data_IF_393105033971
#
_entry.id   IF_393105033971
#
_cell.length_a   1.000
_cell.length_b   1.000
_cell.length_c   1.000
_cell.angle_alpha   90.00
_cell.angle_beta   90.00
_cell.angle_gamma   90.00
#
_symmetry.space_group_name_H-M   'P 1'
#
loop_
_entity.id
_entity.type
_entity.pdbx_description
1 polymer ?
#
# COMPACT_ATOMS: atom_id res chain seq x y z
N UNK A 1 -11.03 7.21 8.95
CA UNK A 1 -11.85 6.71 7.69
C UNK A 1 -13.06 7.09 8.19
N UNK A 2 -14.08 7.74 7.44
CA UNK A 2 -15.12 7.89 6.95
C UNK A 2 -15.91 7.36 5.97
N UNK A 3 -17.64 7.63 5.97
CA UNK A 3 -18.26 7.25 5.01
C UNK A 3 -19.04 8.09 4.87
N UNK A 4 -19.01 8.70 3.18
CA UNK A 4 -19.50 9.40 2.60
C UNK A 4 -21.11 8.42 1.83
N UNK A 5 -22.01 8.52 1.88
CA UNK A 5 -23.39 8.33 1.73
C UNK A 5 -24.35 8.68 0.61
N UNK A 6 -24.12 8.47 -0.61
CA UNK A 6 -25.28 9.14 -1.22
C UNK A 6 -26.35 8.60 -1.40
N UNK A 7 -26.66 7.21 -1.92
CA UNK A 7 -27.56 5.43 -1.85
C UNK A 7 -27.44 4.91 -1.13
N UNK A 8 -27.88 4.14 -0.23
CA UNK A 8 -27.98 2.50 0.76
C UNK A 8 -28.76 3.12 1.64
N UNK A 9 -29.63 1.78 1.31
CA UNK A 9 -30.51 1.11 2.42
C UNK A 9 -30.31 1.46 3.43
N UNK A 10 -31.26 1.82 4.43
CA UNK A 10 -31.03 2.04 5.82
C UNK A 10 -29.75 3.00 6.30
N UNK A 11 -29.47 3.84 5.37
CA UNK A 11 -28.22 4.87 6.03
C UNK A 11 -29.24 5.93 5.18
N UNK A 12 -29.30 7.54 6.16
CA UNK A 12 -29.60 8.56 5.15
C UNK A 12 -28.27 9.36 4.73
N UNK A 13 -28.47 10.10 3.33
CA UNK A 13 -27.83 10.57 2.63
C UNK A 13 -26.66 11.54 3.67
N UNK A 14 -25.48 11.16 3.29
CA UNK A 14 -24.49 11.78 4.57
C UNK A 14 -22.92 11.80 4.62
N UNK A 15 -22.13 12.22 5.69
CA UNK A 15 -20.94 11.58 6.06
C UNK A 15 -21.22 10.77 7.09
N UNK A 16 -20.22 9.67 7.63
CA UNK A 16 -20.72 9.52 8.74
C UNK A 16 -19.02 9.17 9.03
N UNK A 17 -18.39 9.08 10.76
CA UNK A 17 -17.22 8.89 11.38
C UNK A 17 -17.34 7.00 11.49
N UNK A 18 -16.14 5.99 10.95
CA UNK A 18 -16.56 4.80 11.13
C UNK A 18 -15.84 4.54 12.61
N UNK A 19 -16.51 4.33 13.59
CA UNK A 19 -15.98 3.88 14.96
C UNK A 19 -15.57 2.76 14.52
N UNK A 20 -14.15 1.77 14.36
CA UNK A 20 -14.24 0.73 14.06
C UNK A 20 -13.94 -0.43 15.20
N UNK A 21 -13.52 0.56 16.30
CA UNK A 21 -13.13 -0.13 17.71
C UNK A 21 -14.51 -1.02 18.54
N UNK A 22 -15.81 0.66 18.17
CA UNK A 22 -16.95 0.00 19.46
C UNK A 22 -17.92 -0.71 17.69
N UNK A 23 -17.62 -0.75 16.58
CA UNK A 23 -18.68 -1.10 15.69
C UNK A 23 -19.51 -0.10 15.05
N UNK A 24 -19.64 1.11 15.40
CA UNK A 24 -20.77 2.25 14.76
C UNK A 24 -20.08 2.88 13.59
N UNK A 25 -21.16 3.45 13.07
CA UNK A 25 -21.18 4.93 12.30
C UNK A 25 -22.39 5.99 13.06
N UNK A 26 -21.14 6.78 12.84
CA UNK A 26 -22.01 8.15 13.76
C UNK A 26 -21.27 9.19 12.62
N UNK A 27 -23.13 9.91 12.34
CA UNK A 27 -23.53 10.89 11.67
C UNK A 27 -22.71 12.21 11.85
N UNK A 28 -21.87 12.76 11.00
CA UNK A 28 -21.41 13.96 11.47
C UNK A 28 -22.12 15.30 10.82
N UNK A 29 -22.36 14.83 9.16
CA UNK A 29 -23.50 16.13 8.40
C UNK A 29 -23.90 15.51 7.61
N UNK A 30 -25.36 15.93 7.22
CA UNK A 30 -26.67 15.53 6.84
C UNK A 30 -25.95 16.12 5.19
N UNK A 31 -26.22 15.45 4.07
CA UNK A 31 -26.69 16.47 2.61
C UNK A 31 -25.13 15.72 1.45
N UNK A 32 -25.53 15.77 0.56
CA UNK A 32 -25.03 15.43 -0.80
C UNK A 32 -23.44 15.20 -0.50
N UNK A 33 -22.52 13.86 -0.60
CA UNK A 33 -20.99 14.55 -0.69
C UNK A 33 -20.54 15.12 -1.62
N UNK A 34 -19.62 15.86 -1.84
CA UNK A 34 -19.00 16.45 -3.22
C UNK A 34 -18.26 14.81 -3.96
N UNK A 35 -18.55 14.65 -5.17
CA UNK A 35 -17.85 13.77 -6.23
C UNK A 35 -18.31 14.56 -7.06
N UNK A 36 -16.88 13.90 -8.18
CA UNK A 36 -17.18 14.50 -9.65
C UNK A 36 -17.79 13.42 -10.57
N UNK A 37 -18.19 12.08 -10.14
CA UNK A 37 -19.25 10.90 -10.67
C UNK A 37 -20.39 10.96 -9.75
N UNK A 38 -21.44 11.81 -9.95
CA UNK A 38 -22.54 11.43 -9.20
C UNK A 38 -23.02 10.34 -9.12
N UNK A 39 -23.37 9.95 -10.34
CA UNK A 39 -24.57 8.70 -10.89
C UNK A 39 -24.01 7.44 -10.48
N UNK A 40 -22.91 7.00 -10.36
CA UNK A 40 -22.44 6.05 -10.70
C UNK A 40 -21.92 5.08 -8.58
N UNK A 41 -22.00 6.18 -7.82
CA UNK A 41 -21.63 5.86 -6.98
C UNK A 41 -22.21 6.08 -5.84
N UNK A 42 -22.48 4.86 -5.27
CA UNK A 42 -23.35 4.36 -3.75
C UNK A 42 -23.12 5.03 -2.69
N UNK A 43 -21.90 4.98 -2.37
CA UNK A 43 -20.82 5.65 -0.99
C UNK A 43 -19.35 5.45 -1.74
N UNK A 44 -18.83 6.40 -0.37
CA UNK A 44 -17.35 6.29 -0.69
C UNK A 44 -16.95 6.00 0.82
N UNK A 45 -15.53 5.09 1.00
CA UNK A 45 -15.09 5.07 2.19
C UNK A 45 -13.97 6.26 1.90
N UNK A 46 -13.57 7.38 2.87
CA UNK A 46 -12.77 8.44 2.80
C UNK A 46 -11.66 8.13 3.91
N UNK A 47 -10.48 7.70 3.28
CA UNK A 47 -9.01 7.48 4.10
C UNK A 47 -8.79 8.82 4.27
N UNK A 48 -8.34 8.84 5.75
CA UNK A 48 -8.14 10.26 6.34
C UNK A 48 -6.39 9.84 6.91
N UNK A 49 -5.76 10.41 7.08
CA UNK A 49 -4.80 10.44 7.81
C UNK A 49 -4.49 11.50 9.14
N UNK A 50 -4.26 11.08 10.14
CA UNK A 50 -4.25 11.98 11.61
C UNK A 50 -2.37 12.22 11.72
N UNK A 51 -1.73 13.03 11.50
CA UNK A 51 -0.56 13.39 12.34
C UNK A 51 -0.22 13.11 13.36
N UNK A 52 -0.55 13.30 14.53
CA UNK A 52 -0.27 12.89 15.50
C UNK A 52 -0.13 11.37 16.36
N UNK A 53 -0.92 10.31 15.37
CA UNK A 53 -1.30 9.34 15.45
C UNK A 53 0.72 8.38 15.27
N UNK A 54 1.12 9.20 14.54
CA UNK A 54 2.60 8.79 13.96
C UNK A 54 3.53 9.21 14.36
N UNK A 55 3.17 10.78 14.23
CA UNK A 55 4.33 11.78 14.45
C UNK A 55 4.51 11.56 16.44
N UNK A 56 4.12 11.20 16.83
CA UNK A 56 4.17 10.62 18.57
C UNK A 56 5.40 10.19 18.50
N UNK A 57 5.40 9.24 17.58
CA UNK A 57 7.04 8.12 17.70
C UNK A 57 7.81 8.34 16.35
N UNK A 58 7.49 8.52 15.22
CA UNK A 58 8.16 9.08 14.42
C UNK A 58 8.59 10.52 14.07
N UNK A 59 8.01 11.12 14.84
CA UNK A 59 8.27 12.72 14.43
C UNK A 59 8.45 13.15 12.93
N UNK A 60 8.69 14.07 12.08
CA UNK A 60 9.09 14.75 10.92
C UNK A 60 8.95 13.21 9.89
N UNK A 61 9.32 12.32 10.41
CA UNK A 61 8.96 10.93 9.40
C UNK A 61 7.96 9.98 8.92
N UNK A 62 6.50 11.02 10.04
CA UNK A 62 5.41 10.88 10.76
C UNK A 62 4.67 10.26 8.82
N UNK A 63 5.01 11.28 8.00
CA UNK A 63 4.09 11.33 6.76
C UNK A 63 4.37 9.87 5.90
N UNK A 64 5.42 9.69 5.91
CA UNK A 64 5.79 8.32 5.18
C UNK A 64 4.94 7.32 5.60
N UNK A 65 5.44 6.78 6.89
CA UNK A 65 4.30 5.54 7.70
C UNK A 65 2.72 5.99 7.54
N UNK A 66 2.36 7.33 7.73
CA UNK A 66 0.54 7.83 7.56
C UNK A 66 0.50 7.01 5.80
N UNK A 67 1.07 7.36 4.93
CA UNK A 67 0.83 7.18 3.34
C UNK A 67 0.86 5.55 3.60
N UNK A 68 1.93 5.04 3.36
CA UNK A 68 2.25 3.59 3.38
C UNK A 68 0.86 2.64 4.47
N UNK A 69 0.84 3.09 5.76
CA UNK A 69 -0.61 2.60 6.39
C UNK A 69 -1.42 2.93 5.96
N UNK A 70 -1.66 3.56 4.63
CA UNK A 70 -3.16 3.92 4.19
C UNK A 70 -3.56 3.34 2.96
N UNK A 71 -2.04 3.21 2.62
CA UNK A 71 -2.06 1.89 1.66
C UNK A 71 -2.36 0.78 1.85
N UNK A 72 -1.85 0.08 3.10
CA UNK A 72 -2.11 -1.03 3.42
C UNK A 72 -4.01 -1.00 3.63
N UNK A 73 -4.16 0.14 4.38
CA UNK A 73 -6.35 0.39 4.71
C UNK A 73 -6.85 0.29 3.05
N UNK A 74 -6.29 0.98 2.41
CA UNK A 74 -6.90 1.18 0.65
C UNK A 74 -7.05 -0.07 0.04
N UNK A 75 -6.18 -1.17 0.13
CA UNK A 75 -6.50 -2.21 -0.25
C UNK A 75 -7.07 -2.85 0.09
N UNK A 76 -7.48 -3.22 1.66
CA UNK A 76 -8.31 -4.24 2.43
C UNK A 76 -9.69 -3.52 2.20
N UNK A 77 -10.08 -2.56 1.98
CA UNK A 77 -11.45 -2.18 1.60
C UNK A 77 -11.17 -2.33 0.05
N UNK A 78 -10.33 -2.52 -0.83
CA UNK A 78 -10.60 -2.98 -1.87
C UNK A 78 -10.52 -3.78 -2.29
N UNK A 79 -9.90 -5.30 -1.62
CA UNK A 79 -10.12 -6.75 -1.63
C UNK A 79 -11.23 -6.98 -1.08
N UNK A 80 -11.96 -6.40 -0.01
CA UNK A 80 -13.05 -6.57 0.67
C UNK A 80 -14.01 -6.30 0.05
N UNK A 81 -14.52 -5.22 -0.69
CA UNK A 81 -15.48 -4.98 -1.62
C UNK A 81 -15.19 -5.71 -2.95
N UNK A 82 -14.40 -5.84 -3.39
CA UNK A 82 -14.38 -7.18 -4.38
C UNK A 82 -14.45 -8.54 -4.18
N UNK A 83 -14.79 -8.93 -3.13
CA UNK A 83 -14.75 -10.08 -2.51
C UNK A 83 -16.54 -9.94 -2.23
N UNK A 84 -16.95 -9.23 -2.87
CA UNK A 84 -18.36 -8.73 -1.64
C UNK A 84 -18.89 -8.83 -3.24
N UNK A 85 -18.53 -8.95 -4.72
CA UNK A 85 -18.68 -9.22 -6.01
C UNK A 85 -18.86 -7.74 -6.39
N UNK A 86 -18.44 -6.43 -5.87
CA UNK A 86 -19.03 -5.20 -5.77
C UNK A 86 -17.77 -4.43 -6.77
N UNK A 87 -18.38 -3.17 -7.95
CA UNK A 87 -17.60 -2.56 -8.21
C UNK A 87 -17.02 -1.44 -7.24
N UNK A 88 -15.64 -1.15 -7.23
CA UNK A 88 -15.22 -0.20 -6.67
C UNK A 88 -13.79 0.70 -7.74
N UNK A 89 -13.70 2.31 -7.02
CA UNK A 89 -12.74 3.11 -8.17
C UNK A 89 -11.79 3.76 -6.87
N UNK A 90 -10.66 4.29 -6.96
CA UNK A 90 -9.79 4.72 -6.02
C UNK A 90 -9.53 6.11 -6.62
N UNK A 91 -9.94 6.92 -5.97
CA UNK A 91 -9.70 8.46 -6.16
C UNK A 91 -8.39 8.98 -5.32
N UNK A 92 -7.17 8.84 -5.51
CA UNK A 92 -6.46 9.98 -4.96
C UNK A 92 -6.35 11.81 -4.91
N UNK A 93 -7.10 11.97 -6.49
CA UNK A 93 -7.26 13.39 -6.90
C UNK A 93 -8.57 13.80 -6.38
N UNK A 94 -8.59 14.68 -5.60
CA UNK A 94 -9.48 15.33 -4.99
C UNK A 94 -9.05 16.79 -4.77
N UNK A 95 -10.05 17.95 -4.12
CA UNK A 95 -9.61 19.25 -3.41
C UNK A 95 -9.63 19.00 -2.52
N UNK A 96 -8.56 19.02 -1.82
CA UNK A 96 -8.16 18.70 -0.10
C UNK A 96 -8.90 19.61 0.47
N UNK A 97 -9.25 20.93 0.33
CA UNK A 97 -9.95 21.81 0.93
C UNK A 97 -11.45 21.58 1.21
N UNK A 98 -12.17 21.09 0.22
CA UNK A 98 -13.44 20.73 0.08
C UNK A 98 -13.50 19.64 0.82
N UNK A 99 -12.92 18.61 0.68
CA UNK A 99 -12.77 17.79 1.17
C UNK A 99 -12.93 17.54 2.60
N UNK A 100 -11.75 18.43 3.26
CA UNK A 100 -11.59 18.52 4.48
C UNK A 100 -12.85 19.79 5.08
N UNK A 101 -13.22 20.21 4.74
CA UNK A 101 -14.44 21.06 4.49
C UNK A 101 -15.67 19.89 5.29
N UNK A 102 -16.09 19.05 3.94
CA UNK A 102 -17.02 18.61 4.05
C UNK A 102 -16.74 17.86 5.18
N UNK A 103 -16.13 16.84 6.04
CA UNK A 103 -15.69 16.02 6.81
C UNK A 103 -15.46 16.46 8.06
N UNK A 104 -15.67 18.00 7.86
CA UNK A 104 -15.35 18.76 8.82
C UNK A 104 -13.76 18.56 9.82
N UNK A 105 -13.17 18.35 9.10
CA UNK A 105 -11.92 18.37 9.60
C UNK A 105 -10.64 19.61 9.90
N UNK A 106 -9.84 19.29 11.22
CA UNK A 106 -8.60 20.43 11.69
C UNK A 106 -7.54 20.06 10.58
N UNK A 107 -7.11 20.42 9.30
CA UNK A 107 -6.24 20.08 8.65
C UNK A 107 -4.78 20.20 9.40
N UNK A 108 -4.63 20.93 10.28
CA UNK A 108 -3.29 20.93 11.11
C UNK A 108 -3.15 19.30 11.79
N UNK A 109 -4.18 18.62 11.49
CA UNK A 109 -4.56 17.48 13.00
C UNK A 109 -4.68 16.53 11.94
N UNK A 110 -5.99 16.24 10.71
CA UNK A 110 -5.94 14.96 10.56
C UNK A 110 -6.23 15.68 8.58
N UNK A 111 -5.72 14.59 7.78
CA UNK A 111 -5.71 15.35 6.63
C UNK A 111 -6.33 14.08 5.29
N UNK A 112 -7.33 14.06 4.00
CA UNK A 112 -7.82 13.49 3.32
C UNK A 112 -6.72 12.99 2.91
N UNK A 113 -6.89 11.17 2.08
CA UNK A 113 -5.76 10.62 1.52
C UNK A 113 -6.10 10.20 0.28
N UNK A 114 -7.57 9.29 0.29
CA UNK A 114 -7.85 8.95 -0.59
C UNK A 114 -9.36 8.62 -0.81
N UNK A 115 -10.05 8.67 -1.41
CA UNK A 115 -11.71 8.12 -1.80
C UNK A 115 -11.60 6.38 -2.19
N UNK A 116 -12.21 5.72 -1.55
CA UNK A 116 -12.54 4.04 -2.58
C UNK A 116 -13.91 4.40 -2.80
N UNK A 117 -14.76 4.56 -3.61
CA UNK A 117 -16.17 5.08 -4.27
C UNK A 117 -16.47 3.48 -4.57
N UNK A 118 -17.90 3.01 -4.15
CA UNK A 118 -18.47 1.78 -4.57
C UNK A 118 -20.55 2.26 -4.97
N UNK A 119 -20.04 1.38 -6.13
CA UNK A 119 -22.21 1.40 -7.00
C UNK A 119 -21.11 0.99 -8.21
N UNK A 120 -22.72 0.82 -9.09
CA UNK A 120 -23.68 0.52 -8.99
C UNK A 120 -24.01 -1.40 -9.70
N UNK A 121 -24.09 -2.10 -8.92
CA UNK A 121 -25.13 -3.69 -8.82
C UNK A 121 -25.98 -3.54 -8.02
N UNK A 122 -27.34 -3.64 -7.95
CA UNK A 122 -28.98 -3.15 -7.28
C UNK A 122 -28.86 -4.38 -6.33
N UNK A 123 -28.15 -5.04 -6.23
CA UNK A 123 -28.47 -6.42 -5.25
C UNK A 123 -26.76 -6.49 -3.82
N UNK A 124 -26.70 -5.04 -3.50
CA UNK A 124 -25.98 -5.34 -2.37
C UNK A 124 -25.96 -4.65 -1.06
N UNK A 125 -25.57 -5.70 -0.18
CA UNK A 125 -25.58 -5.59 1.29
C UNK A 125 -27.07 -5.01 1.95
N UNK A 126 -27.84 -6.20 2.08
CA UNK A 126 -28.32 -6.56 3.37
C UNK A 126 -27.82 -7.23 4.59
N UNK A 127 -28.36 -6.25 5.77
CA UNK A 127 -27.73 -6.91 7.09
C UNK A 127 -26.15 -6.80 7.24
N UNK A 128 -25.96 -5.57 8.31
CA UNK A 128 -25.13 -5.11 9.38
C UNK A 128 -24.98 -3.93 9.17
N UNK A 129 -25.70 -2.82 9.68
CA UNK A 129 -25.69 -1.54 10.18
C UNK A 129 -26.07 -1.29 11.57
N UNK A 130 -25.02 -1.18 12.60
CA UNK A 130 -25.16 -0.46 14.13
C UNK A 130 -24.92 0.77 13.91
N UNK A 131 -26.24 1.37 13.67
CA UNK A 131 -26.08 3.27 13.32
C UNK A 131 -25.60 3.40 15.25
N UNK A 132 -24.96 4.44 15.03
CA UNK A 132 -24.13 5.21 16.41
C UNK A 132 -25.17 6.23 16.65
N UNK A 133 -24.69 7.13 17.55
CA UNK A 133 -25.48 8.54 17.57
C UNK A 133 -24.85 9.42 16.68
N UNK A 134 -26.08 9.73 16.46
CA UNK A 134 -26.40 11.12 15.50
C UNK A 134 -24.78 12.48 15.94
N UNK A 135 -23.90 12.36 15.69
CA UNK A 135 -22.47 13.30 15.94
C UNK A 135 -22.72 15.09 15.61
N UNK A 136 -24.08 14.96 14.46
CA UNK A 136 -24.03 16.00 13.77
C UNK A 136 -24.45 17.55 14.94
N UNK A 137 -23.30 18.30 14.77
CA UNK A 137 -23.31 19.72 15.43
C UNK A 137 -22.83 19.29 16.69
N UNK A 138 -22.37 18.62 16.94
CA UNK A 138 -21.20 17.63 18.55
C UNK A 138 -19.83 18.91 17.63
N UNK A 139 -19.60 19.78 18.27
CA UNK A 139 -17.89 20.04 18.97
C UNK A 139 -17.49 19.01 18.97
N UNK A 140 -15.80 18.51 18.96
CA UNK A 140 -15.27 17.61 19.31
C UNK A 140 -14.86 18.09 20.29
N UNK A 141 -15.15 17.16 21.49
CA UNK A 141 -14.64 17.52 22.30
C UNK A 141 -13.10 16.85 22.71
N UNK A 142 -12.15 17.88 23.24
CA UNK A 142 -11.06 17.44 23.09
C UNK A 142 -10.89 16.05 23.81
N UNK A 143 -10.51 14.90 23.21
CA UNK A 143 -10.40 13.76 23.79
C UNK A 143 -9.24 14.35 24.58
N UNK A 144 -9.13 13.99 26.15
CA UNK A 144 -8.20 14.06 27.33
C UNK A 144 -7.48 12.97 26.60
N UNK A 145 -6.60 13.07 25.54
CA UNK A 145 -4.87 12.28 25.53
C UNK A 145 -4.36 12.90 26.56
N UNK A 146 -3.90 11.96 27.01
CA UNK A 146 -2.49 11.79 28.33
C UNK A 146 -1.26 12.31 27.51
N UNK A 147 -1.47 12.61 26.43
CA UNK A 147 -0.53 13.09 26.02
C UNK A 147 -0.39 14.45 25.18
N UNK A 148 0.27 15.62 25.12
CA UNK A 148 -0.35 17.09 24.63
C UNK A 148 0.40 16.85 23.02
N UNK A 149 -0.35 16.91 21.81
CA UNK A 149 0.08 16.79 20.66
C UNK A 149 1.50 17.59 20.13
N UNK A 150 2.50 16.89 20.07
CA UNK A 150 3.78 17.81 19.41
C UNK A 150 3.30 18.17 17.93
N UNK A 151 3.13 18.95 17.83
CA UNK A 151 3.60 19.07 15.99
C UNK A 151 5.27 19.41 15.44
N UNK A 152 4.82 19.20 14.55
CA UNK A 152 5.68 19.14 13.87
C UNK A 152 5.63 19.66 12.28
N UNK A 153 6.10 21.10 12.66
CA UNK A 153 5.92 22.23 11.00
C UNK A 153 6.32 21.47 9.45
N UNK A 154 7.40 20.59 9.16
CA UNK A 154 7.57 19.66 7.98
C UNK A 154 6.54 18.62 7.86
N UNK A 155 5.62 18.38 8.85
CA UNK A 155 4.45 17.30 8.12
C UNK A 155 3.46 18.09 7.71
N UNK A 156 3.39 19.37 7.88
CA UNK A 156 2.10 20.42 7.27
C UNK A 156 2.71 20.87 5.92
N UNK A 157 3.74 21.84 6.51
CA UNK A 157 4.50 21.44 5.06
C UNK A 157 4.49 20.84 3.52
N UNK A 158 4.87 19.44 4.03
CA UNK A 158 4.40 18.69 2.95
C UNK A 158 3.09 18.00 2.06
N UNK A 159 2.57 18.09 3.26
CA UNK A 159 1.13 17.84 3.11
C UNK A 159 0.91 19.14 2.22
N UNK A 160 0.64 20.44 2.54
CA UNK A 160 0.39 21.73 1.71
C UNK A 160 0.72 21.52 0.79
N UNK A 161 2.11 21.54 0.14
CA UNK A 161 2.77 20.95 -0.87
C UNK A 161 2.05 20.24 -1.90
N UNK A 162 1.81 19.24 -1.44
CA UNK A 162 0.98 18.10 -1.94
C UNK A 162 -0.50 17.96 -2.22
N UNK A 163 -0.86 19.71 -1.99
CA UNK A 163 -2.36 19.69 -2.49
C UNK A 163 -2.14 20.17 -3.70
N UNK A 164 -1.30 20.67 -4.33
CA UNK A 164 -1.53 20.97 -5.75
C UNK A 164 -1.69 19.58 -6.20
N UNK A 165 -2.37 19.25 -7.50
CA UNK A 165 -2.48 18.15 -8.69
C UNK A 165 -2.20 18.52 -9.84
N UNK A 166 -0.80 18.22 -10.00
CA UNK A 166 -0.15 18.39 -11.61
C UNK A 166 0.26 16.78 -12.49
N UNK A 167 -0.30 17.38 -13.71
CA UNK A 167 0.46 16.18 -14.30
C UNK A 167 1.08 17.03 -15.47
N UNK A 168 2.34 15.98 -15.89
CA UNK A 168 3.39 16.65 -17.14
C UNK A 168 3.20 15.52 -17.88
N UNK A 169 2.62 14.84 -18.65
CA UNK A 169 2.39 13.98 -19.56
C UNK A 169 3.62 14.12 -20.74
N UNK A 170 4.54 15.32 -21.26
CA UNK A 170 5.18 15.63 -21.59
C UNK A 170 6.40 14.78 -20.92
N UNK A 171 6.65 14.93 -19.87
CA UNK A 171 8.05 14.53 -18.93
C UNK A 171 8.30 13.18 -19.18
N UNK A 172 7.81 12.26 -19.75
CA UNK A 172 7.82 10.59 -19.91
C UNK A 172 8.69 9.39 -18.94
N UNK A 173 8.27 8.77 -19.16
CA UNK A 173 9.67 7.82 -18.88
C UNK A 173 10.89 7.49 -19.10
N UNK A 174 11.28 8.81 -19.25
CA UNK A 174 12.86 8.53 -19.88
C UNK A 174 13.51 9.01 -18.34
N UNK A 175 14.87 7.56 -18.81
CA UNK A 175 15.62 7.71 -17.52
C UNK A 175 14.70 6.70 -16.12
N UNK A 176 14.00 6.36 -15.94
CA UNK A 176 12.82 5.56 -15.26
C UNK A 176 13.68 4.53 -14.70
N UNK A 177 15.41 4.06 -15.05
CA UNK A 177 16.41 3.18 -14.47
C UNK A 177 16.83 3.48 -13.30
N UNK A 178 15.90 2.72 -12.20
CA UNK A 178 16.16 3.09 -10.37
C UNK A 178 17.69 2.49 -10.03
N UNK A 179 18.29 1.51 -11.04
CA UNK A 179 19.32 0.71 -10.51
C UNK A 179 20.76 0.94 -11.44
N UNK A 180 22.11 1.34 -11.66
CA UNK A 180 22.73 1.81 -12.47
C UNK A 180 23.17 0.70 -13.19
N UNK A 181 22.81 -0.70 -12.68
CA UNK A 181 23.84 -1.69 -13.63
C UNK A 181 23.23 -2.73 -14.38
N UNK A 182 23.64 -3.28 -15.52
CA UNK A 182 22.76 -4.55 -16.37
C UNK A 182 22.89 -5.89 -15.48
N UNK A 183 21.81 -6.24 -15.93
CA UNK A 183 21.27 -7.75 -15.60
C UNK A 183 22.46 -8.91 -15.81
N UNK A 184 22.64 -9.51 -15.01
CA UNK A 184 23.66 -10.79 -15.31
C UNK A 184 22.58 -11.80 -15.60
N UNK A 185 21.45 -12.10 -15.59
CA UNK A 185 20.32 -13.04 -15.69
C UNK A 185 19.28 -12.73 -15.56
N UNK A 186 18.22 -13.27 -16.73
CA UNK A 186 17.00 -12.96 -17.12
C UNK A 186 16.18 -14.27 -16.35
N UNK A 187 14.87 -14.37 -15.31
CA UNK A 187 14.41 -15.93 -15.07
C UNK A 187 12.97 -15.46 -15.73
N UNK A 188 12.28 -16.18 -16.48
CA UNK A 188 10.62 -15.81 -16.58
C UNK A 188 10.30 -16.26 -15.90
N UNK A 189 9.56 -15.35 -15.33
CA UNK A 189 8.18 -15.84 -13.87
C UNK A 189 7.37 -16.94 -14.67
N UNK A 190 6.71 -17.26 -15.58
CA UNK A 190 5.86 -17.86 -16.57
C UNK A 190 6.04 -18.39 -17.61
N UNK A 191 7.51 -19.06 -17.32
CA UNK A 191 7.88 -19.99 -18.66
C UNK A 191 6.85 -20.73 -19.35
N UNK A 192 5.63 -20.90 -20.07
CA UNK A 192 4.89 -21.56 -20.42
C UNK A 192 4.63 -22.64 -21.46
N UNK A 193 5.33 -23.43 -21.08
CA UNK A 193 6.20 -24.87 -22.17
C UNK A 193 5.16 -25.98 -21.55
N UNK A 194 4.51 -25.84 -20.27
CA UNK A 194 3.38 -27.18 -20.43
C UNK A 194 2.57 -26.63 -19.39
N UNK A 195 1.59 -26.03 -19.61
CA UNK A 195 0.24 -26.24 -19.01
C UNK A 195 -0.20 -25.15 -19.47
N UNK A 196 -2.39 -25.19 -20.27
CA UNK A 196 -2.86 -24.32 -21.10
C UNK A 196 -3.24 -22.74 -20.03
N UNK A 197 -3.52 -22.20 -20.27
CA UNK A 197 -4.46 -20.66 -20.26
C UNK A 197 -3.94 -20.37 -18.68
N UNK A 198 -3.32 -19.23 -18.61
CA UNK A 198 -3.94 -17.80 -17.62
C UNK A 198 -4.80 -17.49 -16.68
N UNK A 199 -4.32 -18.54 -15.61
CA UNK A 199 -4.85 -18.40 -14.28
C UNK A 199 -3.43 -17.94 -13.22
N UNK A 200 -3.59 -16.78 -12.80
CA UNK A 200 -2.17 -16.36 -11.81
C UNK A 200 -2.60 -17.07 -10.52
N UNK A 201 -3.75 -18.50 -10.93
CA UNK A 201 -3.61 -19.49 -9.54
C UNK A 201 -2.87 -20.65 -10.45
N UNK A 202 -2.03 -20.74 -9.51
CA UNK A 202 -1.10 -22.09 -9.11
C UNK A 202 -2.29 -23.00 -8.03
N UNK A 203 -2.88 -23.70 -9.57
CA UNK A 203 -4.05 -24.79 -9.29
C UNK A 203 -3.19 -25.07 -7.14
N UNK A 204 -2.07 -25.75 -7.22
CA UNK A 204 -1.55 -25.89 -5.90
C UNK A 204 -1.96 -25.49 -4.66
N UNK A 205 -2.48 -24.34 -4.74
CA UNK A 205 -2.57 -22.67 -3.72
C UNK A 205 -3.73 -22.08 -3.77
N UNK A 206 -4.44 -23.14 -2.55
CA UNK A 206 -5.71 -22.07 -2.59
C UNK A 206 -6.08 -21.20 -1.35
N UNK A 207 -5.67 -20.00 -1.76
CA UNK A 207 -6.02 -18.93 -0.83
C UNK A 207 -7.41 -18.18 -0.59
N UNK A 208 -7.79 -18.32 0.86
CA UNK A 208 -8.71 -18.06 1.01
C UNK A 208 -9.00 -16.57 2.01
N UNK A 209 -9.50 -15.41 1.00
CA UNK A 209 -9.06 -14.18 1.21
C UNK A 209 -9.66 -13.87 3.01
N UNK A 210 -11.03 -14.24 2.79
CA UNK A 210 -11.68 -14.01 4.01
C UNK A 210 -11.19 -14.64 5.36
N UNK A 211 -10.49 -16.04 5.27
CA UNK A 211 -9.80 -16.60 6.08
C UNK A 211 -8.20 -15.91 6.59
N UNK A 212 -7.74 -15.44 5.49
CA UNK A 212 -6.63 -15.17 5.39
C UNK A 212 -6.73 -13.93 5.70
N UNK A 213 -7.48 -12.37 6.17
CA UNK A 213 -7.69 -11.75 6.24
C UNK A 213 -7.23 -11.74 7.82
N UNK A 214 -8.14 -12.50 8.15
CA UNK A 214 -8.47 -12.30 9.78
C UNK A 214 -6.86 -13.18 10.39
N UNK A 215 -6.65 -13.80 10.10
CA UNK A 215 -4.99 -14.63 10.32
C UNK A 215 -3.77 -13.65 9.94
N UNK A 216 -4.28 -12.65 9.39
CA UNK A 216 -3.35 -11.30 8.60
C UNK A 216 -2.38 -10.56 9.98
N UNK A 217 -1.34 -11.17 10.19
CA UNK A 217 -0.32 -10.08 11.22
C UNK A 217 0.68 -10.30 10.81
N UNK A 218 1.66 -9.09 11.06
CA UNK A 218 2.79 -8.99 11.16
C UNK A 218 3.83 -9.93 12.19
N UNK A 219 4.32 -11.01 11.33
CA UNK A 219 5.44 -11.74 12.12
C UNK A 219 7.10 -11.57 11.31
N UNK A 220 7.86 -11.89 12.50
CA UNK A 220 9.13 -11.09 12.60
C UNK A 220 9.84 -12.41 12.85
N UNK A 221 9.72 -13.50 13.09
CA UNK A 221 10.49 -14.76 13.83
C UNK A 221 10.81 -15.56 12.96
N UNK A 222 11.42 -14.86 11.91
CA UNK A 222 11.72 -16.34 10.69
C UNK A 222 12.92 -16.77 11.19
N UNK A 223 12.68 -18.27 9.99
CA UNK A 223 14.09 -19.01 10.61
C UNK A 223 14.73 -19.14 9.25
N UNK A 224 16.06 -19.52 9.08
CA UNK A 224 17.11 -18.77 8.18
C UNK A 224 16.52 -20.64 7.44
N UNK A 225 15.53 -21.66 7.20
CA UNK A 225 14.86 -22.74 6.51
C UNK A 225 14.83 -22.38 5.03
N UNK A 226 15.13 -23.42 3.80
CA UNK A 226 14.87 -23.25 2.71
C UNK A 226 13.21 -23.03 2.54
N UNK A 227 13.34 -21.69 1.57
CA UNK A 227 11.64 -21.44 1.02
C UNK A 227 11.62 -22.90 -0.04
N UNK A 228 10.67 -23.37 -0.21
CA UNK A 228 10.00 -24.42 -1.45
C UNK A 228 9.73 -23.45 -2.81
N UNK A 229 10.60 -23.77 -4.05
CA UNK A 229 10.25 -22.85 -5.37
C UNK A 229 8.65 -23.04 -5.49
N UNK A 230 7.32 -23.81 -4.96
CA UNK A 230 5.83 -23.72 -5.32
C UNK A 230 5.73 -21.86 -4.77
N UNK A 231 5.96 -22.26 -3.10
CA UNK A 231 5.67 -21.23 -2.45
C UNK A 231 6.35 -19.85 -3.01
N UNK A 232 7.66 -20.21 -3.04
CA UNK A 232 8.12 -18.63 -3.34
C UNK A 232 7.48 -18.07 -4.62
N UNK A 233 7.78 -18.66 -5.66
CA UNK A 233 7.39 -18.33 -6.90
C UNK A 233 6.11 -17.70 -6.79
N UNK A 234 5.04 -18.42 -6.10
CA UNK A 234 3.41 -18.22 -5.92
C UNK A 234 3.47 -16.85 -5.60
N UNK A 235 4.64 -16.58 -4.39
CA UNK A 235 4.16 -14.92 -3.60
C UNK A 235 4.47 -14.24 -4.38
N UNK A 236 5.91 -14.51 -5.31
CA UNK A 236 6.71 -13.60 -6.22
C UNK A 236 5.69 -13.38 -7.28
N UNK A 237 5.15 -14.34 -8.53
CA UNK A 237 3.83 -14.19 -9.04
C UNK A 237 2.42 -13.24 -8.78
N UNK A 238 2.26 -14.06 -7.52
CA UNK A 238 0.94 -12.73 -7.02
C UNK A 238 1.16 -11.15 -6.81
N UNK A 239 2.75 -11.13 -6.30
CA UNK A 239 3.06 -9.90 -5.92
C UNK A 239 3.44 -8.87 -7.70
N UNK A 240 4.21 -9.78 -8.40
CA UNK A 240 4.20 -9.20 -9.92
C UNK A 240 3.10 -9.03 -10.54
N UNK A 241 2.05 -10.38 -10.41
CA UNK A 241 0.53 -10.02 -10.96
C UNK A 241 -0.34 -7.98 -10.51
N UNK A 242 0.16 -8.22 -9.72
CA UNK A 242 -0.25 -6.42 -9.34
C UNK A 242 0.74 -5.39 -9.93
N UNK A 243 1.68 -5.53 -10.80
CA UNK A 243 2.43 -5.38 -11.60
C UNK A 243 1.49 -5.42 -13.12
N UNK A 244 0.62 -5.02 -13.66
CA UNK A 244 0.45 -4.82 -15.20
C UNK A 244 -1.07 -5.51 -15.24
N UNK A 245 -1.51 -5.40 -14.15
CA UNK A 245 -3.17 -5.69 -14.71
C UNK A 245 -3.82 -4.99 -14.31
N UNK A 246 -4.90 -5.40 -15.12
CA UNK A 246 -5.84 -3.71 -15.04
C UNK A 246 -7.01 -3.62 -13.76
N UNK A 247 -6.38 -4.32 -12.54
CA UNK A 247 -7.27 -4.09 -11.24
C UNK A 247 -7.89 -3.80 -10.39
N UNK A 248 -7.06 -2.36 -10.82
CA UNK A 248 -8.30 -1.01 -10.01
C UNK A 248 -8.24 -0.24 -11.40
N UNK A 249 -9.08 0.37 -11.11
CA UNK A 249 -10.06 1.79 -12.19
C UNK A 249 -9.46 2.75 -12.69
N UNK A 250 -8.14 2.42 -12.35
CA UNK A 250 -6.68 3.41 -12.78
C UNK A 250 -5.83 2.92 -13.67
N UNK A 251 -5.71 1.54 -13.70
CA UNK A 251 -5.40 0.39 -14.72
C UNK A 251 -3.67 0.43 -14.86
N UNK A 252 -3.17 1.25 -14.30
CA UNK A 252 -2.02 1.58 -14.77
C UNK A 252 -1.14 1.63 -12.91
N UNK A 253 0.15 0.34 -13.36
CA UNK A 253 0.96 0.36 -11.81
C UNK A 253 1.28 1.82 -12.85
N UNK A 254 1.67 2.60 -11.36
CA UNK A 254 3.01 3.65 -11.29
C UNK A 254 3.57 3.35 -11.74
N UNK A 255 4.49 4.12 -13.02
CA UNK A 255 6.02 3.50 -13.41
C UNK A 255 6.60 3.63 -12.96
N UNK A 256 6.86 4.77 -11.90
CA UNK A 256 7.71 5.17 -11.16
C UNK A 256 8.37 4.27 -9.72
N UNK A 257 7.42 3.11 -9.71
CA UNK A 257 7.44 2.24 -8.38
C UNK A 257 8.12 1.16 -9.41
N UNK A 258 9.68 0.59 -8.56
CA UNK A 258 10.57 -0.07 -9.01
C UNK A 258 10.01 -1.07 -7.88
N UNK A 259 9.78 -2.63 -8.41
CA UNK A 259 10.11 -3.61 -7.46
C UNK A 259 11.64 -4.89 -7.42
N UNK A 260 12.53 -4.78 -6.18
CA UNK A 260 13.29 -5.10 -6.39
C UNK A 260 13.19 -6.84 -5.16
N UNK A 261 14.19 -7.35 -5.25
CA UNK A 261 13.49 -8.94 -4.38
C UNK A 261 15.22 -9.08 -4.16
N UNK A 262 15.47 -9.08 -2.45
CA UNK A 262 16.49 -9.64 -2.40
C UNK A 262 16.15 -11.19 -1.75
N UNK A 263 16.67 -12.54 -2.28
CA UNK A 263 16.66 -13.44 -1.95
C UNK A 263 18.14 -14.48 -1.38
N UNK A 264 17.68 -15.23 -0.30
CA UNK A 264 18.11 -16.37 0.10
C UNK A 264 17.75 -17.50 0.46
N UNK A 265 18.20 -18.32 0.32
CA UNK A 265 17.86 -20.00 0.32
C UNK A 265 16.44 -20.15 0.15
N UNK A 266 16.15 -19.77 -1.45
CA UNK A 266 15.22 -20.35 -1.75
C UNK A 266 15.37 -21.36 -3.05
N UNK A 267 14.55 -22.20 -3.52
CA UNK A 267 14.96 -23.56 -4.14
C UNK A 267 13.93 -22.92 -5.35
N UNK A 268 15.77 -23.00 -5.97
CA UNK A 268 15.56 -22.61 -7.71
C UNK A 268 15.92 -21.21 -7.66
N UNK A 269 16.08 -20.15 -7.31
CA UNK A 269 16.49 -19.21 -7.31
C UNK A 269 17.93 -19.24 -6.70
N UNK A 270 19.00 -18.52 -7.73
CA UNK A 270 20.41 -18.09 -6.48
C UNK A 270 20.58 -17.31 -5.76
N UNK A 271 21.21 -16.84 -4.73
CA UNK A 271 21.11 -16.22 -3.45
C UNK A 271 21.50 -14.88 -4.11
N UNK A 272 20.88 -13.79 -4.08
CA UNK A 272 20.69 -12.40 -5.04
C UNK A 272 19.89 -11.65 -4.53
N UNK A 273 20.48 -9.97 -5.35
CA UNK A 273 19.59 -9.44 -5.71
C UNK A 273 18.82 -9.03 -7.10
N UNK A 274 17.74 -9.48 -6.91
CA UNK A 274 16.97 -9.35 -8.69
C UNK A 274 16.02 -7.97 -8.67
N UNK A 275 15.59 -7.40 -10.00
CA UNK A 275 14.87 -6.58 -9.97
C UNK A 275 13.78 -7.26 -11.01
N UNK A 276 11.73 -6.80 -10.16
CA UNK A 276 11.22 -7.18 -11.74
C UNK A 276 10.80 -6.51 -12.69
N UNK A 277 10.57 -7.36 -13.66
CA UNK A 277 9.98 -6.45 -14.83
C UNK A 277 8.89 -6.71 -15.21
N UNK A 278 8.12 -5.41 -14.90
CA UNK A 278 6.56 -6.08 -15.40
C UNK A 278 6.56 -6.58 -16.62
N UNK A 279 7.32 -5.93 -17.78
CA UNK A 279 6.73 -6.02 -19.41
C UNK A 279 6.88 -7.10 -19.67
N UNK A 280 8.32 -7.88 -18.94
CA UNK A 280 8.58 -9.16 -19.52
C UNK A 280 8.12 -10.28 -18.44
N UNK A 281 7.20 -9.29 -17.12
CA UNK A 281 6.69 -10.61 -15.99
C UNK A 281 8.22 -11.48 -15.76
N UNK A 282 9.74 -11.23 -15.73
CA UNK A 282 10.75 -11.63 -15.36
C UNK A 282 11.65 -11.39 -14.52
N UNK A 283 12.23 -11.90 -13.66
CA UNK A 283 13.19 -11.38 -12.20
C UNK A 283 14.83 -11.23 -13.12
N UNK A 284 14.79 -10.08 -13.19
CA UNK A 284 16.48 -9.60 -13.78
C UNK A 284 17.26 -9.84 -12.85
N UNK A 285 18.39 -11.05 -12.75
CA UNK A 285 19.18 -11.03 -11.64
C UNK A 285 20.14 -9.65 -11.96
N UNK A 286 20.60 -9.11 -10.58
CA UNK A 286 21.13 -7.53 -10.62
C UNK A 286 22.75 -8.33 -10.22
N UNK A 287 22.65 -8.90 -9.20
CA UNK A 287 23.92 -9.08 -8.43
C UNK A 287 23.91 -10.39 -7.46
N UNK A 288 24.75 -11.22 -7.34
CA UNK A 288 24.71 -12.44 -6.80
C UNK A 288 25.38 -12.01 -5.35
N UNK A 289 24.75 -12.96 -4.53
CA UNK A 289 25.45 -12.97 -3.04
C UNK A 289 24.32 -12.55 -1.87
N UNK A 290 24.62 -12.76 -0.81
CA UNK A 290 24.09 -12.78 0.58
C UNK A 290 24.11 -11.23 0.95
N UNK A 291 23.18 -10.72 0.92
CA UNK A 291 22.71 -9.26 1.26
C UNK A 291 21.69 -8.88 2.33
N UNK A 292 21.13 -10.01 2.94
CA UNK A 292 20.34 -10.00 4.22
C UNK A 292 21.24 -9.34 5.58
N UNK A 293 22.09 -10.09 5.65
CA UNK A 293 23.22 -8.70 7.06
C UNK A 293 22.97 -7.25 6.56
N UNK A 294 23.29 -7.23 5.23
CA UNK A 294 23.69 -5.81 5.39
C UNK A 294 22.25 -4.69 4.84
N UNK A 295 21.31 -5.48 4.66
CA UNK A 295 19.74 -4.78 4.35
C UNK A 295 19.34 -4.94 5.79
N UNK A 296 19.95 -5.82 6.76
CA UNK A 296 19.41 -5.95 8.22
C UNK A 296 19.53 -4.27 9.00
N UNK A 297 21.25 -4.28 8.47
CA UNK A 297 21.35 -2.97 9.46
C UNK A 297 20.94 -1.67 8.76
N UNK A 298 20.75 -1.82 7.49
CA UNK A 298 20.33 -0.65 6.65
C UNK A 298 18.75 -0.25 7.11
N UNK A 299 17.78 -1.34 7.88
CA UNK A 299 17.24 -1.39 8.17
C UNK A 299 16.95 -1.26 9.38
N UNK A 300 18.10 -0.15 10.35
CA UNK A 300 18.04 0.15 11.91
C UNK A 300 18.18 -1.31 12.81
N UNK A 301 18.95 -1.93 12.47
CA UNK A 301 19.67 -3.25 12.98
C UNK A 301 18.44 -4.32 13.21
N UNK A 302 17.68 -3.92 12.27
CA UNK A 302 16.42 -5.15 12.46
C UNK A 302 16.96 -6.48 12.27
N UNK A 303 17.45 -7.37 13.06
CA UNK A 303 18.22 -8.76 13.12
C UNK A 303 17.43 -9.76 12.31
N UNK A 304 15.81 -9.36 12.68
CA UNK A 304 14.78 -10.58 12.18
C UNK A 304 15.31 -10.70 10.82
N UNK A 305 15.03 -9.67 9.91
CA UNK A 305 15.66 -9.54 8.36
C UNK A 305 16.23 -10.59 7.66
N UNK A 306 17.20 -10.89 8.58
CA UNK A 306 18.61 -11.93 8.54
C UNK A 306 17.99 -13.09 7.75
N UNK A 307 17.44 -13.49 8.63
CA UNK A 307 16.55 -14.49 8.46
C UNK A 307 15.19 -15.25 7.27
N UNK A 308 15.01 -13.91 6.65
CA UNK A 308 13.58 -13.68 5.70
C UNK A 308 14.42 -14.54 4.70
N UNK A 309 13.59 -15.41 4.16
CA UNK A 309 13.97 -16.10 2.85
C UNK A 309 13.66 -14.89 1.30
N UNK A 310 12.69 -13.90 1.94
CA UNK A 310 12.73 -13.15 0.51
C UNK A 310 12.39 -12.02 1.16
N UNK A 311 12.92 -10.93 0.44
CA UNK A 311 12.80 -9.23 1.11
C UNK A 311 11.96 -8.40 -0.34
N UNK A 312 10.94 -7.88 -0.25
CA UNK A 312 10.44 -7.10 -1.15
C UNK A 312 11.02 -5.73 -1.19
N UNK A 313 11.66 -5.13 -2.13
CA UNK A 313 12.27 -4.18 -2.26
C UNK A 313 11.57 -2.71 -2.78
N UNK A 314 10.43 -1.90 -2.31
CA UNK A 314 10.10 -0.86 -3.01
C UNK A 314 10.67 0.68 -3.34
N UNK A 315 11.75 0.65 -4.37
CA UNK A 315 12.30 2.20 -4.70
C UNK A 315 11.84 2.12 -5.91
N UNK A 316 12.11 3.85 -6.00
CA UNK A 316 11.68 4.76 -7.08
C UNK A 316 12.78 5.85 -7.31
N UNK A 317 12.24 6.37 -8.14
CA UNK A 317 13.44 7.70 -8.67
C UNK A 317 12.68 8.60 -8.10
N UNK A 318 12.75 9.84 -7.55
CA UNK A 318 12.12 10.43 -6.65
C UNK A 318 12.11 11.75 -7.89
N UNK A 319 13.03 11.82 -8.77
CA UNK A 319 12.86 13.08 -9.43
C UNK A 319 12.09 13.30 -10.72
N UNK A 320 11.98 11.86 -11.31
CA UNK A 320 11.38 11.60 -12.00
C UNK A 320 9.74 11.75 -11.79
N UNK A 321 9.43 11.16 -10.57
CA UNK A 321 8.05 11.09 -9.77
C UNK A 321 7.82 12.22 -9.65
N UNK A 322 8.34 13.89 -9.47
CA UNK A 322 8.31 14.92 -8.78
C UNK A 322 8.22 15.85 -9.88
N UNK A 323 8.93 15.04 -11.14
CA UNK A 323 8.86 15.91 -12.76
C UNK A 323 7.39 15.70 -13.60
N UNK A 324 7.01 14.67 -13.24
CA UNK A 324 5.80 14.22 -13.88
C UNK A 324 4.41 14.71 -12.89
N UNK A 325 4.51 13.92 -11.45
CA UNK A 325 3.31 13.99 -10.68
C UNK A 325 3.46 15.99 -9.43
N UNK A 326 4.66 16.24 -9.92
CA UNK A 326 4.96 17.57 -8.76
C UNK A 326 4.97 16.78 -7.04
N UNK A 327 5.04 17.34 -6.23
CA UNK A 327 5.06 16.72 -4.77
C UNK A 327 3.87 16.19 -4.15
N UNK A 328 2.90 16.30 -5.16
CA UNK A 328 1.62 15.13 -4.99
C UNK A 328 2.31 13.74 -4.69
N UNK A 329 2.58 13.64 -6.32
CA UNK A 329 3.59 12.36 -6.40
C UNK A 329 4.18 11.23 -5.50
N UNK A 330 4.62 11.80 -4.21
CA UNK A 330 5.17 10.81 -3.11
C UNK A 330 3.58 10.50 -2.42
N UNK A 331 2.38 10.62 -2.27
CA UNK A 331 1.44 10.61 -2.07
C UNK A 331 1.06 8.89 -2.51
N UNK A 332 0.90 9.40 -4.07
CA UNK A 332 0.56 8.28 -4.64
C UNK A 332 1.59 6.88 -4.73
N UNK A 333 3.01 7.45 -4.68
CA UNK A 333 3.78 6.63 -4.94
C UNK A 333 3.65 5.40 -3.50
N UNK A 334 3.70 6.01 -2.25
CA UNK A 334 4.02 5.50 -1.00
C UNK A 334 2.83 4.57 -0.25
N UNK A 335 1.38 5.22 -0.72
CA UNK A 335 0.11 4.69 -0.55
C UNK A 335 0.20 3.48 -1.74
N UNK A 336 -0.12 3.47 -3.05
CA UNK A 336 0.46 2.54 -3.89
C UNK A 336 1.11 1.38 -3.57
N UNK A 337 2.18 1.71 -2.87
CA UNK A 337 3.36 0.60 -2.26
C UNK A 337 2.51 0.05 -1.09
N UNK A 338 2.13 1.09 -0.19
CA UNK A 338 1.03 -0.12 0.67
C UNK A 338 0.26 -0.85 0.56
N UNK A 339 -0.84 -0.72 -0.61
CA UNK A 339 -1.21 -1.61 -1.21
C UNK A 339 -0.78 -2.57 -1.58
N UNK A 340 0.30 -2.60 -2.82
CA UNK A 340 1.29 -3.65 -3.26
C UNK A 340 1.60 -4.67 -1.51
N UNK A 341 2.01 -3.95 -0.81
CA UNK A 341 2.27 -4.86 0.61
C UNK A 341 1.49 -5.32 0.97
N UNK A 342 0.46 -4.99 1.41
CA UNK A 342 -1.02 -5.44 2.04
C UNK A 342 -1.42 -7.03 1.26
N UNK A 343 -0.69 -6.88 -0.12
CA UNK A 343 -1.10 -8.39 -0.47
C UNK A 343 -0.22 -8.95 -1.02
N UNK A 344 1.31 -8.80 -0.73
CA UNK A 344 2.37 -9.46 -0.05
C UNK A 344 2.04 -10.23 0.63
N UNK A 345 1.29 -9.19 2.26
CA UNK A 345 1.36 -9.51 3.52
C UNK A 345 0.10 -11.21 3.66
N UNK A 346 -1.24 -10.70 2.58
CA UNK A 346 -1.75 -11.51 2.41
C UNK A 346 -1.76 -12.94 2.00
N UNK A 347 -0.60 -12.66 0.85
CA UNK A 347 -0.86 -13.84 0.13
C UNK A 347 0.76 -14.48 0.65
N UNK A 348 1.72 -13.98 1.61
CA UNK A 348 2.94 -14.89 2.68
C UNK A 348 1.67 -15.33 3.74
N UNK A 349 0.65 -14.85 4.15
CA UNK A 349 -0.17 -15.49 5.63
C UNK A 349 -1.41 -16.86 4.56
N UNK A 350 -1.31 -16.29 3.60
CA UNK A 350 -2.22 -17.57 2.83
C UNK A 350 -1.14 -18.97 2.23
N UNK A 351 -0.48 -18.65 2.40
CA UNK A 351 1.17 -19.80 2.46
C UNK A 351 1.80 -19.91 3.41
N UNK A 352 1.08 -19.79 4.67
CA UNK A 352 1.40 -20.27 5.93
C UNK A 352 3.23 -19.40 6.45
N UNK A 353 3.48 -18.11 5.50
CA UNK A 353 4.82 -17.79 5.89
C UNK A 353 4.53 -16.87 6.58
N UNK A 354 5.60 -16.32 7.66
CA UNK A 354 5.60 -14.84 7.92
C UNK A 354 5.93 -13.54 7.32
N UNK A 355 5.54 -12.22 7.33
CA UNK A 355 5.66 -11.25 6.85
C UNK A 355 5.69 -10.04 7.82
N UNK A 356 6.51 -9.00 7.47
CA UNK A 356 6.66 -7.74 8.19
C UNK A 356 7.38 -6.66 7.44
N UNK A 357 6.38 -5.71 7.01
CA UNK A 357 6.89 -4.27 6.76
C UNK A 357 8.20 -3.59 7.59
N UNK A 358 9.00 -3.13 6.90
CA UNK A 358 9.80 -1.52 7.31
C UNK A 358 10.04 -0.72 6.56
N UNK A 359 9.44 0.90 7.12
CA UNK A 359 9.01 2.02 6.60
C UNK A 359 10.74 2.80 7.41
N UNK A 360 11.48 2.35 7.94
CA UNK A 360 12.80 3.11 8.81
C UNK A 360 13.90 2.13 7.92
N UNK A 361 14.51 3.50 7.36
CA UNK A 361 15.69 3.02 6.53
C UNK A 361 17.05 3.73 7.26
N UNK A 362 18.03 3.19 7.02
CA UNK A 362 19.56 3.94 6.40
C UNK A 362 19.45 4.78 5.07
N UNK A 363 18.41 5.31 4.89
CA UNK A 363 18.46 5.54 2.74
C UNK A 363 19.26 6.06 2.30
N UNK A 364 20.90 6.59 2.17
CA UNK A 364 21.86 6.44 1.99
C UNK A 364 22.40 5.09 1.70
N UNK A 365 22.35 4.29 2.93
CA UNK A 365 23.21 3.55 2.95
C UNK A 365 22.42 1.97 2.07
N UNK A 366 21.33 2.40 2.05
CA UNK A 366 20.57 1.47 1.42
C UNK A 366 20.38 1.85 -0.40
N UNK A 367 20.81 3.29 -0.75
CA UNK A 367 21.22 3.35 -2.32
C UNK A 367 22.39 2.59 -2.46
N UNK A 368 23.49 2.83 -1.65
CA UNK A 368 24.84 1.90 -1.99
C UNK A 368 24.31 0.79 -1.94
N UNK A 369 23.96 0.19 -0.77
CA UNK A 369 23.78 -1.53 -1.11
C UNK A 369 23.45 -2.18 -2.18
N UNK A 370 22.20 -1.35 -2.69
CA UNK A 370 21.73 -1.68 -3.83
C UNK A 370 21.86 -1.38 -5.63
N UNK A 371 23.10 -0.56 -5.54
CA UNK A 371 23.45 0.22 -6.32
C UNK A 371 22.75 1.17 -7.24
N UNK A 372 21.64 1.74 -6.44
CA UNK A 372 20.78 2.68 -6.86
C UNK A 372 21.31 3.57 -7.55
N UNK A 373 21.21 4.48 -8.61
CA UNK A 373 20.93 5.73 -8.64
C UNK A 373 20.87 6.96 -7.97
N UNK A 374 21.26 7.77 -7.92
CA UNK A 374 21.51 9.50 -7.08
C UNK A 374 19.96 9.84 -6.59
N UNK A 375 19.19 9.84 -7.76
CA UNK A 375 17.80 10.11 -7.88
C UNK A 375 17.03 9.35 -7.55
N UNK A 376 17.30 8.12 -7.03
CA UNK A 376 16.59 7.18 -6.53
C UNK A 376 16.97 6.64 -5.06
N UNK A 377 15.65 5.99 -4.20
CA UNK A 377 15.82 5.72 -3.04
C UNK A 377 15.25 4.54 -2.98
N UNK A 378 15.51 3.68 -1.94
CA UNK A 378 14.55 2.08 -1.09
C UNK A 378 13.78 3.42 0.07
N UNK A 379 12.58 2.71 0.12
CA UNK A 379 11.53 3.55 0.67
C UNK A 379 10.68 2.42 1.60
N UNK A 380 10.63 1.28 0.99
CA UNK A 380 9.89 0.46 1.79
C UNK A 380 10.59 -0.70 1.90
N UNK A 381 10.53 -1.88 2.68
CA UNK A 381 10.87 -3.24 2.75
C UNK A 381 9.96 -4.02 3.02
N UNK A 382 9.59 -5.26 2.51
CA UNK A 382 8.75 -5.94 3.21
C UNK A 382 8.64 -7.38 3.01
N UNK A 383 9.40 -8.51 4.00
CA UNK A 383 10.27 -9.53 4.07
C UNK A 383 8.95 -10.77 4.31
N UNK A 384 9.23 -11.67 3.75
CA UNK A 384 8.57 -12.82 4.06
C UNK A 384 9.33 -14.18 3.99
N UNK A 385 9.37 -14.85 4.52
CA UNK A 385 10.07 -16.55 5.04
C UNK A 385 9.21 -17.45 5.70
N UNK A 386 9.61 -18.27 6.35
CA UNK A 386 9.35 -19.68 7.04
C UNK A 386 9.16 -18.74 8.94
N UNK A 387 8.46 -19.35 9.50
CA UNK A 387 8.71 -18.74 10.79
C UNK A 387 8.69 -19.89 11.59
N UNK A 388 8.88 -19.65 12.83
CA UNK A 388 9.09 -20.37 14.16
C UNK A 388 7.08 -20.91 14.45
N UNK A 389 6.58 -21.92 14.07
CA UNK A 389 5.59 -22.32 14.79
C UNK A 389 5.33 -22.20 16.69
#
# INVERSE_FOLDING_TARGET
LYLAVRYMDGLETGVYYCNLIQGFLGMIHRGEPPAQRKNEISFSLIVTGEFFNSSWKYRERAFRYILLDSGHLIENISLAVNALDQFFSIDYDFDDEKVSRFLSLDQTKEVPLACVNVGQDENAVKNLIQIGPDLTGLKAEEKKRLTIPISYPLLQKIYDLSKVISYNDDAGLQNMQVVAGQPQKSINLFDLTNDSKTDFKDPSVKINYANTVFRRCSKRNFIPQELDRNRAFSLIRLTASLFGTKSDLSGKVDPHLALGISCQNVSGLDDGFYLFSPDRLSLLLMSLGHFQDHLSEVCLDQRWIKNAALNFLFMANFECLEKEFGPRGYRYLLMQSGRIAQRIYLAATGLDLGCCGVGALYDEEAQNLFGLNKESALFYVVSAGPIKK
#
